data_IF_583240494539
#
_entry.id   IF_583240494539
#
_cell.length_a   1.000
_cell.length_b   1.000
_cell.length_c   1.000
_cell.angle_alpha   90.00
_cell.angle_beta   90.00
_cell.angle_gamma   90.00
#
_symmetry.space_group_name_H-M   'P 1'
#
loop_
_entity.id
_entity.type
_entity.pdbx_description
1 polymer ?
#
# COMPACT_ATOMS: atom_id res chain seq x y z
N UNK A 1 0.30 9.62 0.88
CA UNK A 1 -0.47 8.98 2.22
C UNK A 1 -0.21 7.25 2.94
N UNK A 2 -0.65 7.11 3.81
CA UNK A 2 -0.08 5.79 4.52
C UNK A 2 -1.47 4.37 4.22
N UNK A 3 -1.35 3.70 4.13
CA UNK A 3 -2.34 2.83 4.27
C UNK A 3 -1.87 1.29 5.55
N UNK A 4 -2.64 1.40 6.52
CA UNK A 4 -1.63 0.38 7.16
C UNK A 4 -2.79 -0.40 7.95
N UNK A 5 -1.91 -1.92 7.85
CA UNK A 5 -2.81 -2.81 8.26
C UNK A 5 -3.41 -3.06 9.68
N UNK A 6 -4.70 -3.20 10.35
CA UNK A 6 -4.46 -3.08 11.88
C UNK A 6 -3.77 -3.69 12.65
N UNK A 7 -3.08 -2.83 13.64
CA UNK A 7 -2.44 -3.29 14.68
C UNK A 7 -1.00 -3.41 14.31
N UNK A 8 -0.70 -2.97 12.51
CA UNK A 8 0.74 -3.81 12.38
C UNK A 8 0.98 -4.99 12.26
N UNK A 9 0.08 -5.65 11.63
CA UNK A 9 0.14 -7.07 11.56
C UNK A 9 0.89 -7.21 10.32
N UNK A 10 2.14 -8.00 10.09
CA UNK A 10 2.84 -8.02 9.24
C UNK A 10 2.00 -9.13 8.06
N UNK A 11 1.43 -8.45 6.66
CA UNK A 11 0.96 -9.25 6.56
C UNK A 11 1.38 -9.95 4.55
N UNK A 12 1.92 -8.29 4.93
CA UNK A 12 2.38 -8.09 2.86
C UNK A 12 4.13 -9.35 3.57
N UNK A 13 4.32 -9.81 4.00
CA UNK A 13 5.54 -10.96 3.76
C UNK A 13 5.51 -12.11 2.52
N UNK A 14 4.44 -12.08 2.28
CA UNK A 14 3.95 -12.43 0.87
C UNK A 14 4.06 -12.61 -0.46
N UNK A 15 4.50 -12.71 -1.25
CA UNK A 15 4.24 -12.22 -2.44
C UNK A 15 3.04 -12.21 -2.99
N UNK A 16 1.80 -13.34 -3.11
CA UNK A 16 0.51 -13.11 -3.33
C UNK A 16 -0.46 -12.32 -2.52
N UNK A 17 0.22 -11.69 -1.21
CA UNK A 17 -0.68 -10.48 -0.70
C UNK A 17 -0.17 -8.99 -1.11
N UNK A 18 1.02 -9.40 -1.55
CA UNK A 18 1.79 -7.82 -2.17
C UNK A 18 1.06 -7.54 -3.70
N UNK A 19 0.82 -8.87 -4.58
CA UNK A 19 0.32 -8.79 -6.20
C UNK A 19 -0.99 -7.93 -5.91
N UNK A 20 -1.81 -8.69 -4.70
CA UNK A 20 -3.13 -8.26 -4.66
C UNK A 20 -3.45 -6.64 -4.58
N UNK A 21 -2.38 -5.23 -3.67
CA UNK A 21 -2.09 -4.20 -4.06
C UNK A 21 -2.00 -3.82 -5.17
N UNK A 22 -0.62 -4.53 -5.63
CA UNK A 22 0.03 -3.75 -6.82
C UNK A 22 -1.30 -4.26 -8.10
N UNK A 23 -1.98 -5.09 -8.34
CA UNK A 23 -2.90 -5.41 -9.35
C UNK A 23 -4.06 -4.33 -9.17
N UNK A 24 -4.22 -4.14 -7.69
CA UNK A 24 -5.79 -3.07 -7.70
C UNK A 24 -5.19 -1.70 -7.73
N UNK A 25 -3.81 -1.73 -7.74
CA UNK A 25 -3.18 0.29 -7.93
C UNK A 25 -3.06 -0.19 -9.59
N UNK A 26 -2.73 -1.07 -10.03
CA UNK A 26 -2.51 -1.02 -11.74
C UNK A 26 -3.76 -0.86 -12.26
N UNK A 27 -5.08 -1.36 -11.67
CA UNK A 27 -6.39 -1.64 -12.13
C UNK A 27 -6.85 0.21 -12.21
N UNK A 28 -6.68 0.71 -10.68
CA UNK A 28 -7.22 2.22 -11.12
C UNK A 28 -6.37 3.22 -11.62
N UNK A 29 -5.08 2.80 -12.01
CA UNK A 29 -4.40 3.58 -12.85
C UNK A 29 -4.62 3.61 -14.07
N UNK A 30 -5.18 2.98 -14.44
CA UNK A 30 -6.12 2.80 -15.51
C UNK A 30 -7.52 3.56 -15.96
N UNK A 31 -8.13 3.79 -14.29
CA UNK A 31 -9.31 4.11 -14.16
C UNK A 31 -8.78 5.83 -14.31
N UNK A 32 -7.56 6.19 -14.30
CA UNK A 32 -6.97 7.23 -14.45
C UNK A 32 -6.53 7.52 -12.85
N UNK A 33 -6.40 7.19 -11.95
CA UNK A 33 -5.86 7.04 -11.10
C UNK A 33 -3.88 7.33 -11.21
N UNK A 34 -3.23 8.58 -11.21
CA UNK A 34 -1.99 8.59 -11.29
C UNK A 34 -0.77 8.28 -9.85
N UNK A 35 -0.35 7.10 -10.18
CA UNK A 35 0.74 6.84 -8.68
C UNK A 35 2.33 7.26 -8.96
N UNK A 36 2.34 8.40 -8.33
CA UNK A 36 3.66 9.04 -8.45
C UNK A 36 5.02 8.00 -7.84
N UNK A 37 4.72 7.49 -6.80
CA UNK A 37 5.78 6.48 -6.43
C UNK A 37 4.38 5.76 -4.91
N UNK A 38 5.36 4.68 -4.70
CA UNK A 38 5.01 3.63 -3.44
C UNK A 38 5.84 2.96 -3.17
N UNK A 39 5.97 2.42 -1.81
CA UNK A 39 6.51 1.31 -1.22
C UNK A 39 5.54 0.27 -0.58
N UNK A 40 5.54 -0.70 -0.69
CA UNK A 40 4.99 -1.88 -0.17
C UNK A 40 5.91 -2.40 1.06
N UNK A 41 5.70 -1.95 2.42
CA UNK A 41 6.23 -2.81 4.02
C UNK A 41 5.57 -4.02 4.09
N UNK A 42 5.77 -5.00 4.91
CA UNK A 42 5.46 -5.99 6.10
C UNK A 42 4.25 -5.88 6.12
N UNK A 43 3.67 -4.69 6.65
CA UNK A 43 2.28 -4.22 7.37
C UNK A 43 1.70 -3.07 6.87
N UNK A 44 2.12 -2.35 5.96
CA UNK A 44 1.74 -0.90 5.27
C UNK A 44 1.97 -0.63 3.92
N UNK A 45 1.15 0.45 3.10
CA UNK A 45 1.93 0.77 1.93
C UNK A 45 1.90 2.28 2.29
N UNK A 46 2.67 3.11 1.92
CA UNK A 46 2.81 4.02 1.39
C UNK A 46 3.16 4.23 -0.27
N UNK A 47 2.01 5.93 -0.27
CA UNK A 47 1.61 5.88 -1.77
C UNK A 47 1.57 7.46 -1.94
N UNK A 48 2.11 7.83 -2.87
CA UNK A 48 1.58 9.47 -3.65
C UNK A 48 1.33 9.13 -5.03
N UNK A 49 -0.19 9.91 -4.80
CA UNK A 49 -1.08 9.61 -5.73
C UNK A 49 -2.07 11.07 -5.99
N UNK A 50 -2.43 10.97 -7.06
CA UNK A 50 -3.51 11.80 -7.62
C UNK A 50 -4.46 11.15 -8.36
N UNK A 51 -5.66 11.90 -8.54
CA UNK A 51 -7.20 11.61 -9.16
C UNK A 51 -8.02 12.80 -8.90
N UNK A 52 -9.18 12.76 -9.83
CA UNK A 52 -10.60 13.97 -9.35
C UNK A 52 -11.53 13.18 -7.96
N UNK A 53 -11.05 11.80 -7.71
CA UNK A 53 -11.61 11.37 -6.65
C UNK A 53 -11.05 10.59 -5.48
N UNK A 54 -9.97 10.68 -5.33
CA UNK A 54 -8.77 9.89 -4.84
C UNK A 54 -9.55 9.53 -3.78
N UNK A 55 -10.57 10.43 -2.87
CA UNK A 55 -10.56 9.19 -1.68
C UNK A 55 -11.66 8.33 -2.07
N UNK A 56 -12.40 8.21 -2.89
CA UNK A 56 -13.45 7.21 -3.38
C UNK A 56 -12.36 6.10 -3.99
N UNK A 57 -11.35 6.34 -4.96
CA UNK A 57 -10.41 5.46 -5.58
C UNK A 57 -9.67 4.70 -3.88
N UNK A 58 -9.29 5.51 -2.51
CA UNK A 58 -8.86 4.91 -1.80
C UNK A 58 -9.66 4.11 -1.16
N UNK A 59 -10.89 4.33 -1.14
CA UNK A 59 -11.83 3.32 -0.43
C UNK A 59 -11.98 2.31 -1.23
N UNK A 60 -12.34 2.48 -2.61
CA UNK A 60 -12.37 0.94 -3.26
C UNK A 60 -10.71 0.24 -3.22
N UNK A 61 -9.93 1.18 -3.18
CA UNK A 61 -8.37 0.22 -2.68
C UNK A 61 -9.02 -0.88 -1.68
N UNK A 62 -8.57 0.07 -0.74
CA UNK A 62 -8.82 -0.53 0.80
C UNK A 62 -10.08 -1.67 0.83
N UNK A 63 -11.23 -1.48 0.31
CA UNK A 63 -12.27 -2.56 -0.03
C UNK A 63 -12.21 -3.35 -0.50
N UNK A 64 -11.23 -3.62 -1.37
CA UNK A 64 -11.18 -4.45 -2.70
C UNK A 64 -10.21 -5.59 -2.13
N UNK A 65 -8.79 -4.39 -1.69
CA UNK A 65 -7.62 -5.74 -1.13
C UNK A 65 -8.28 -6.44 0.37
N UNK A 66 -8.55 -5.76 0.65
CA UNK A 66 -8.81 -6.47 2.20
C UNK A 66 -9.75 -7.20 1.78
N UNK A 67 -11.12 -7.54 0.59
CA UNK A 67 -11.62 -8.49 0.43
C UNK A 67 -10.83 -9.48 0.13
N UNK A 68 -9.97 -9.74 -1.08
CA UNK A 68 -9.28 -10.66 -1.54
C UNK A 68 -8.50 -11.23 -0.64
N UNK A 69 -7.08 -10.36 0.21
CA UNK A 69 -6.09 -10.97 1.08
C UNK A 69 -6.95 -12.03 1.98
N UNK A 70 -8.26 -11.57 2.71
CA UNK A 70 -8.97 -12.16 3.68
C UNK A 70 -9.16 -13.25 3.20
N UNK A 71 -9.19 -13.57 1.71
CA UNK A 71 -10.07 -14.59 0.89
C UNK A 71 -8.88 -15.85 0.92
N UNK A 72 -7.86 -15.16 0.43
CA UNK A 72 -6.51 -15.75 -0.03
C UNK A 72 -6.30 -16.17 1.46
N UNK A 73 -5.77 -15.46 2.62
CA UNK A 73 -5.54 -16.69 3.84
C UNK A 73 -6.62 -17.25 4.42
N UNK A 74 -7.47 -17.44 4.32
CA UNK A 74 -8.48 -18.71 4.19
C UNK A 74 -8.27 -19.49 3.65
N UNK A 75 -8.52 -19.46 2.57
CA UNK A 75 -7.82 -20.62 1.51
C UNK A 75 -6.25 -20.85 1.52
N UNK A 76 -5.81 -20.65 2.26
CA UNK A 76 -4.37 -20.98 2.59
C UNK A 76 -4.48 -21.12 4.18
N UNK A 77 -5.24 -21.42 4.62
CA UNK A 77 -5.27 -21.80 5.96
C UNK A 77 -4.51 -21.16 7.07
N UNK A 78 -4.52 -19.91 6.78
CA UNK A 78 -3.49 -19.05 7.90
C UNK A 78 -4.63 -18.05 9.02
N UNK A 79 -4.30 -18.88 9.84
CA UNK A 79 -5.23 -18.84 10.97
C UNK A 79 -4.94 -17.54 11.87
N UNK A 80 -3.47 -18.00 12.03
CA UNK A 80 -2.69 -17.10 13.09
C UNK A 80 -3.22 -15.27 12.80
N UNK A 81 -3.20 -15.07 11.61
CA UNK A 81 -3.15 -13.74 10.96
C UNK A 81 -5.10 -13.17 10.78
N UNK A 82 -5.47 -13.95 10.54
CA UNK A 82 -7.01 -14.02 10.82
C UNK A 82 -7.78 -13.91 12.19
N UNK A 83 -7.32 -14.42 13.54
CA UNK A 83 -7.11 -14.65 14.47
C UNK A 83 -6.92 -13.08 15.54
N UNK A 84 -5.93 -12.69 14.61
CA UNK A 84 -5.22 -11.31 15.33
C UNK A 84 -6.03 -9.93 15.03
N UNK A 85 -6.42 -10.17 13.33
CA UNK A 85 -7.54 -9.86 12.99
C UNK A 85 -9.15 -9.68 13.41
N UNK A 86 -9.24 -10.67 14.13
CA UNK A 86 -10.45 -10.64 14.36
C UNK A 86 -10.04 -9.96 16.27
N UNK A 87 -8.84 -10.42 16.60
CA UNK A 87 -8.84 -9.85 18.06
C UNK A 87 -9.25 -8.56 18.34
N UNK A 88 -8.03 -7.64 17.16
CA UNK A 88 -8.11 -6.41 17.37
C UNK A 88 -9.25 -5.70 16.46
N UNK A 89 -10.34 -6.43 15.93
CA UNK A 89 -11.15 -5.69 15.47
C UNK A 89 -12.33 -4.66 16.45
N UNK A 90 -12.28 -3.20 15.68
CA UNK A 90 -12.92 -2.25 16.59
C UNK A 90 -14.24 -2.75 17.18
N UNK A 91 -14.59 -2.91 18.59
CA UNK A 91 -15.90 -2.86 18.92
C UNK A 91 -17.02 -2.74 18.42
N UNK A 92 -17.11 -1.04 17.66
CA UNK A 92 -18.37 -0.52 16.85
C UNK A 92 -18.49 -1.03 15.88
N UNK A 93 -17.47 -1.93 15.20
CA UNK A 93 -17.53 -2.56 14.12
C UNK A 93 -18.10 -4.12 13.99
N UNK A 94 -19.90 -3.79 14.20
CA UNK A 94 -20.56 -4.73 14.58
C UNK A 94 -20.83 -5.86 12.97
N UNK A 95 -20.65 -4.56 11.83
CA UNK A 95 -21.03 -5.35 10.76
C UNK A 95 -20.29 -5.63 9.79
N UNK A 96 -18.92 -6.26 11.10
CA UNK A 96 -17.99 -7.39 10.36
C UNK A 96 -17.77 -7.95 10.53
N UNK A 97 -16.93 -9.54 11.08
CA UNK A 97 -15.84 -10.06 11.61
C UNK A 97 -14.72 -10.15 12.04
N UNK A 98 -14.38 -9.35 10.96
CA UNK A 98 -12.75 -9.11 10.97
C UNK A 98 -12.34 -7.59 9.96
N UNK A 99 -11.44 -6.75 10.98
CA UNK A 99 -10.90 -5.48 10.26
C UNK A 99 -9.79 -5.84 10.02
N UNK A 100 -9.42 -5.26 8.52
CA UNK A 100 -7.78 -5.38 7.93
C UNK A 100 -7.19 -4.06 7.81
N UNK A 101 -7.66 -2.99 7.63
CA UNK A 101 -7.21 -1.59 7.35
C UNK A 101 -7.67 -0.63 8.53
N UNK A 102 -6.41 -0.31 9.42
CA UNK A 102 -6.65 0.81 10.06
C UNK A 102 -7.43 1.44 10.26
N UNK A 103 -8.53 2.89 10.29
CA UNK A 103 -8.88 3.59 10.17
C UNK A 103 -8.86 4.90 10.07
N UNK A 104 -8.87 5.67 9.04
CA UNK A 104 -8.79 7.29 8.34
C UNK A 104 -7.99 7.12 7.00
N UNK A 105 -8.13 8.43 6.93
CA UNK A 105 -8.28 8.79 5.26
C UNK A 105 -7.31 10.17 5.79
N UNK A 106 -5.73 10.17 5.86
CA UNK A 106 -5.30 10.98 5.76
C UNK A 106 -4.22 11.75 5.15
N UNK A 107 -5.24 12.35 3.89
CA UNK A 107 -3.64 12.70 2.75
C UNK A 107 -2.88 13.65 3.08
N UNK A 108 -1.91 13.90 3.08
CA UNK A 108 -1.02 15.22 3.55
C UNK A 108 -0.94 15.59 1.43
N UNK A 109 -1.48 17.05 1.58
CA UNK A 109 -1.28 17.91 0.16
C UNK A 109 0.31 18.03 0.07
N UNK A 110 0.28 17.85 -1.19
CA UNK A 110 1.90 18.12 -2.10
C UNK A 110 1.74 19.49 -2.86
N UNK A 111 2.16 21.03 -2.48
CA UNK A 111 1.91 21.95 -3.11
C UNK A 111 2.99 22.23 -3.81
N UNK A 112 4.06 22.02 -4.18
CA UNK A 112 5.35 22.04 -5.28
C UNK A 112 5.78 20.92 -5.86
N UNK A 113 6.85 20.55 -6.68
CA UNK A 113 7.84 19.87 -6.78
C UNK A 113 8.32 19.40 -5.78
N UNK A 114 9.37 20.44 -5.16
CA UNK A 114 10.05 20.61 -4.35
C UNK A 114 9.54 19.34 -3.25
N UNK A 115 8.58 19.62 -2.71
CA UNK A 115 7.78 18.80 -1.57
C UNK A 115 7.61 17.59 -2.33
N UNK A 116 7.34 17.27 -3.78
CA UNK A 116 6.90 16.02 -4.32
C UNK A 116 8.52 15.12 -4.27
N UNK A 117 9.28 15.44 -4.73
CA UNK A 117 10.94 14.90 -4.50
C UNK A 117 11.22 14.58 -3.50
N UNK A 118 11.04 15.52 -2.19
CA UNK A 118 11.46 14.88 -1.08
C UNK A 118 10.43 14.10 -0.21
N UNK A 119 9.24 13.48 -0.68
CA UNK A 119 8.03 13.17 -0.53
C UNK A 119 8.38 11.72 -1.18
N UNK A 120 9.03 11.02 -2.37
CA UNK A 120 9.30 10.23 -3.50
C UNK A 120 10.71 9.75 -2.72
N UNK A 121 11.54 10.57 -2.55
CA UNK A 121 12.53 10.13 -1.78
C UNK A 121 12.64 9.87 -0.48
N UNK A 122 11.68 10.19 0.44
CA UNK A 122 11.37 10.16 1.70
C UNK A 122 10.67 8.41 1.63
N UNK A 123 9.89 8.02 0.73
CA UNK A 123 9.03 6.51 0.52
C UNK A 123 10.25 5.82 -0.04
N UNK A 124 10.85 5.79 -0.72
CA UNK A 124 11.81 4.83 -1.19
C UNK A 124 12.63 4.69 0.06
N UNK A 125 13.50 5.41 0.63
CA UNK A 125 14.27 5.58 1.51
C UNK A 125 13.40 4.36 2.84
N UNK A 126 12.55 4.33 2.94
CA UNK A 126 11.80 3.45 4.06
C UNK A 126 12.39 1.77 4.18
N UNK A 127 12.65 1.15 3.51
CA UNK A 127 13.14 -0.09 3.66
C UNK A 127 15.05 0.32 3.97
N UNK A 128 15.51 0.97 3.60
CA UNK A 128 16.61 1.29 3.72
C UNK A 128 17.36 2.00 5.62
N UNK A 129 16.24 2.74 5.61
CA UNK A 129 16.08 3.11 7.44
C UNK A 129 15.89 2.47 7.60
N UNK A 130 15.21 1.05 7.57
CA UNK A 130 14.60 -0.35 8.56
C UNK A 130 16.05 -1.38 8.66
N UNK A 131 16.98 -1.30 7.85
CA UNK A 131 17.77 -1.87 7.50
C UNK A 131 17.94 -2.89 6.75
N UNK A 132 16.85 -2.84 6.09
CA UNK A 132 16.37 -4.28 5.22
C UNK A 132 17.11 -3.81 3.92
N UNK A 133 17.73 -3.54 3.82
CA UNK A 133 18.73 -3.33 2.15
C UNK A 133 19.59 -1.86 2.38
N UNK A 134 20.37 -2.23 1.52
CA UNK A 134 21.36 -0.37 1.38
C UNK A 134 21.37 0.29 0.26
N UNK A 135 20.47 -0.20 -0.59
CA UNK A 135 20.03 0.89 -1.92
C UNK A 135 18.27 0.97 -1.96
N UNK A 136 17.78 1.80 -2.10
CA UNK A 136 16.41 1.91 -2.26
C UNK A 136 15.75 1.24 -3.53
N UNK A 137 16.69 1.25 -4.38
CA UNK A 137 16.62 0.00 -5.65
C UNK A 137 16.29 -1.22 -5.57
N UNK A 138 16.90 -1.68 -4.35
CA UNK A 138 17.10 -3.14 -4.28
C UNK A 138 15.85 -3.87 -3.36
N UNK A 139 14.71 -2.99 -3.54
CA UNK A 139 13.11 -3.28 -2.68
C UNK A 139 12.65 -3.02 -3.71
N UNK A 140 11.89 -4.61 -3.99
CA UNK A 140 11.19 -5.03 -4.95
C UNK A 140 9.83 -4.93 -4.66
N UNK A 141 9.27 -4.68 -4.12
CA UNK A 141 7.91 -3.52 -3.77
C UNK A 141 8.27 -2.08 -3.81
N UNK A 142 8.81 -1.52 -4.69
CA UNK A 142 8.76 -0.27 -4.83
C UNK A 142 8.81 0.41 -5.87
N UNK A 143 8.30 1.38 -6.21
CA UNK A 143 8.82 2.33 -7.46
C UNK A 143 10.48 2.80 -7.36
N UNK A 144 10.77 2.81 -6.58
CA UNK A 144 12.66 2.89 -6.49
C UNK A 144 12.94 2.75 -7.63
N UNK A 145 13.05 1.53 -8.24
CA UNK A 145 13.37 1.21 -9.62
C UNK A 145 13.39 1.21 -10.51
N UNK A 146 12.13 2.55 -11.10
CA UNK A 146 11.25 3.30 -12.41
C UNK A 146 12.34 4.12 -11.88
N UNK A 147 12.43 4.96 -10.85
CA UNK A 147 13.30 6.41 -10.63
C UNK A 147 14.64 6.04 -10.98
N UNK A 148 15.49 4.70 -10.55
CA UNK A 148 16.63 4.49 -11.44
C UNK A 148 16.87 3.97 -12.63
N UNK A 149 15.85 4.22 -13.27
CA UNK A 149 16.15 3.83 -14.82
C UNK A 149 15.69 1.94 -14.83
N UNK A 150 15.43 1.38 -14.05
CA UNK A 150 15.25 -0.22 -13.52
C UNK A 150 13.35 -0.02 -14.02
N UNK A 151 13.08 -1.23 -14.60
CA UNK A 151 11.37 -1.89 -14.65
C UNK A 151 11.06 -2.21 -13.61
N UNK A 152 9.91 -1.28 -13.05
CA UNK A 152 8.96 -1.63 -11.60
C UNK A 152 8.16 -2.32 -12.12
N UNK A 153 7.41 -2.76 -10.80
CA UNK A 153 6.51 -3.65 -11.39
C UNK A 153 4.72 -3.66 -11.42
N UNK A 154 4.84 -2.16 -11.61
CA UNK A 154 3.52 -1.22 -11.79
C UNK A 154 3.92 0.31 -12.49
N UNK A 155 3.25 0.93 -13.49
CA UNK A 155 3.57 1.60 -14.28
C UNK A 155 3.29 2.95 -13.67
N UNK A 156 4.09 3.66 -13.31
CA UNK A 156 4.27 5.11 -12.43
C UNK A 156 4.49 6.41 -13.46
N UNK A 157 3.47 7.13 -12.77
CA UNK A 157 3.02 8.56 -13.32
C UNK A 157 4.47 9.66 -13.12
N UNK A 158 5.65 9.79 -14.19
CA UNK A 158 6.13 10.49 -13.98
C UNK A 158 6.31 11.83 -14.48
N UNK A 159 5.05 12.49 -14.75
CA UNK A 159 4.79 13.90 -15.84
C UNK A 159 4.63 14.91 -14.73
N UNK A 160 5.44 15.22 -14.13
CA UNK A 160 5.44 16.61 -13.29
C UNK A 160 6.63 17.28 -12.98
#
# INVERSE_FOLDING_TARGET
MTCTVLHWIPVFTRPETVNILLDSLSFLSQEGLKVYAYVVLENHLHIIAQSDQLEKDMLRFKAHTARKILMLLRERNIHTILDQLAFYKKAHKTDRKLQFWQEGFHPEWISDDKMLKQKIEYIHQNPVKRGYIDKPEHWRYSSARDYSGQDGLIEIYKQW
#
